data_IF_099797111854
#
_entry.id   IF_099797111854
#
_cell.length_a   1.000
_cell.length_b   1.000
_cell.length_c   1.000
_cell.angle_alpha   90.00
_cell.angle_beta   90.00
_cell.angle_gamma   90.00
#
_symmetry.space_group_name_H-M   'P 1'
#
loop_
_entity.id
_entity.type
_entity.pdbx_description
1 polymer ?
#
# COMPACT_ATOMS: atom_id res chain seq x y z
N UNK A 1 2.91 -6.14 27.75
CA UNK A 1 1.85 -6.32 27.01
C UNK A 1 1.00 -7.02 28.28
N UNK A 2 -0.39 -7.58 27.82
CA UNK A 2 -1.05 -8.34 29.07
C UNK A 2 -0.77 -9.29 28.87
N UNK A 3 -0.62 -11.07 29.49
CA UNK A 3 -0.96 -12.24 29.79
C UNK A 3 -1.96 -12.88 28.60
N UNK A 4 -2.88 -12.25 28.69
CA UNK A 4 -3.97 -12.60 27.85
C UNK A 4 -4.10 -12.13 26.32
N UNK A 5 -2.83 -10.70 26.07
CA UNK A 5 -2.77 -10.84 24.74
C UNK A 5 -1.87 -11.61 23.71
N UNK A 6 -0.66 -12.11 24.86
CA UNK A 6 0.34 -12.32 24.48
C UNK A 6 -0.13 -14.18 24.25
N UNK A 7 -1.22 -14.91 24.71
CA UNK A 7 -1.74 -16.31 24.54
C UNK A 7 -2.28 -16.15 23.32
N UNK A 8 -3.45 -14.54 23.02
CA UNK A 8 -4.25 -15.06 21.77
C UNK A 8 -3.13 -14.83 20.93
N UNK A 9 -2.20 -13.60 20.76
CA UNK A 9 -1.44 -13.92 19.61
C UNK A 9 -0.95 -15.15 19.73
N UNK A 10 -0.33 -16.23 20.43
CA UNK A 10 0.54 -17.42 20.03
C UNK A 10 -0.41 -18.19 19.89
N UNK A 11 -1.48 -18.43 20.11
CA UNK A 11 -2.92 -19.15 20.04
C UNK A 11 -3.05 -19.08 18.19
N UNK A 12 -3.16 -17.75 17.61
CA UNK A 12 -3.44 -17.12 16.20
C UNK A 12 -2.38 -17.67 15.42
N UNK A 13 -1.26 -17.55 15.94
CA UNK A 13 -0.10 -17.71 15.45
C UNK A 13 0.09 -19.50 14.89
N UNK A 14 -0.37 -20.18 16.23
CA UNK A 14 -0.33 -21.47 16.08
C UNK A 14 -1.46 -22.06 14.89
N UNK A 15 -2.67 -21.32 15.28
CA UNK A 15 -3.94 -21.82 14.10
C UNK A 15 -4.15 -21.50 13.24
N UNK A 16 -3.19 -20.28 12.90
CA UNK A 16 -2.99 -19.57 11.19
C UNK A 16 -1.50 -20.03 10.49
N UNK A 17 -0.65 -20.81 11.14
CA UNK A 17 0.87 -21.02 10.55
C UNK A 17 1.35 -19.88 10.31
N UNK A 18 1.52 -18.74 11.29
CA UNK A 18 1.87 -17.20 11.01
C UNK A 18 3.48 -17.57 11.70
N UNK A 19 4.80 -17.62 10.77
CA UNK A 19 5.97 -17.80 11.50
C UNK A 19 6.32 -16.46 12.16
N UNK A 20 6.00 -15.62 11.78
CA UNK A 20 6.30 -14.04 12.94
C UNK A 20 5.38 -12.96 13.19
N UNK A 21 5.35 -12.08 13.73
CA UNK A 21 4.07 -10.80 14.05
C UNK A 21 5.21 -10.03 15.14
N UNK A 22 4.42 -8.85 14.81
CA UNK A 22 4.84 -7.89 15.50
C UNK A 22 3.26 -7.06 16.15
N UNK A 23 3.09 -6.61 16.81
CA UNK A 23 2.27 -5.53 17.46
C UNK A 23 2.69 -4.48 18.08
N UNK A 24 2.00 -3.49 17.78
CA UNK A 24 2.35 -2.19 18.38
C UNK A 24 0.83 -1.65 19.11
N UNK A 25 0.85 -1.00 19.68
CA UNK A 25 -0.76 -0.61 21.19
C UNK A 25 0.07 0.89 21.37
N UNK A 26 -0.90 1.84 20.91
CA UNK A 26 -1.17 2.97 21.19
C UNK A 26 -2.11 3.50 21.95
N UNK A 27 -2.41 3.55 23.03
CA UNK A 27 -4.08 3.90 23.92
C UNK A 27 -3.11 5.02 24.90
N UNK A 28 -3.60 6.45 25.16
CA UNK A 28 -3.88 7.62 26.20
C UNK A 28 -2.11 8.04 26.00
N UNK A 29 -1.51 7.67 24.65
CA UNK A 29 -0.16 8.13 24.70
C UNK A 29 0.74 7.33 24.69
N UNK A 30 0.44 6.05 26.04
CA UNK A 30 1.15 4.92 26.14
C UNK A 30 1.51 3.85 24.88
N UNK A 31 2.96 3.81 24.59
CA UNK A 31 2.94 2.37 23.26
C UNK A 31 3.88 1.15 23.86
N UNK A 32 3.32 0.42 23.68
CA UNK A 32 3.55 -0.73 24.30
C UNK A 32 3.70 -2.00 22.43
N UNK A 33 4.98 -2.81 22.56
CA UNK A 33 5.37 -3.29 21.45
C UNK A 33 6.07 -4.64 21.81
N UNK A 34 5.18 -5.97 21.39
CA UNK A 34 5.62 -6.88 21.29
C UNK A 34 5.93 -8.10 20.30
N UNK A 35 7.01 -8.70 19.76
CA UNK A 35 7.14 -9.29 18.79
C UNK A 35 7.25 -10.66 19.18
N UNK A 36 6.90 -11.73 18.61
CA UNK A 36 6.94 -13.43 18.33
C UNK A 36 7.22 -13.44 16.95
N UNK A 37 8.43 -15.19 17.02
CA UNK A 37 8.43 -16.46 15.83
C UNK A 37 9.69 -15.26 15.04
N UNK A 38 9.62 -15.47 13.77
CA UNK A 38 11.23 -15.64 13.00
C UNK A 38 10.74 -14.61 11.85
N UNK A 39 11.52 -13.92 11.11
CA UNK A 39 11.31 -13.22 9.46
C UNK A 39 10.97 -14.25 8.80
N UNK A 40 11.87 -15.26 8.76
CA UNK A 40 12.03 -16.40 7.57
C UNK A 40 12.13 -17.95 8.11
N UNK A 41 11.37 -18.66 7.42
CA UNK A 41 11.65 -19.89 8.11
C UNK A 41 12.50 -20.81 7.56
N UNK A 42 13.42 -20.29 6.39
CA UNK A 42 14.57 -20.66 5.93
C UNK A 42 16.11 -20.25 6.31
N UNK A 43 15.72 -18.75 6.73
CA UNK A 43 16.81 -18.22 7.16
C UNK A 43 16.08 -17.21 8.43
N UNK A 44 15.98 -17.41 9.92
CA UNK A 44 15.23 -16.81 10.54
C UNK A 44 16.10 -16.13 11.26
N UNK A 45 15.20 -15.07 11.55
CA UNK A 45 16.01 -13.89 12.75
C UNK A 45 14.53 -13.73 13.53
N UNK A 46 14.93 -13.60 14.85
CA UNK A 46 13.86 -13.41 15.55
C UNK A 46 13.18 -11.80 15.41
N UNK A 47 12.04 -11.97 15.45
CA UNK A 47 11.12 -10.63 14.99
C UNK A 47 11.43 -9.65 16.15
N UNK A 48 11.26 -8.23 15.80
CA UNK A 48 11.26 -7.19 16.67
C UNK A 48 10.65 -6.51 16.34
N UNK A 49 10.44 -5.01 17.06
CA UNK A 49 9.89 -3.73 16.84
C UNK A 49 9.99 -2.99 15.63
N UNK A 50 11.04 -3.62 15.60
CA UNK A 50 12.12 -2.54 14.09
C UNK A 50 12.05 -3.72 13.00
N UNK A 51 11.77 -4.82 12.86
CA UNK A 51 11.48 -5.84 11.56
C UNK A 51 10.43 -4.88 10.61
N UNK A 52 10.69 -4.98 9.54
CA UNK A 52 10.26 -4.41 8.06
C UNK A 52 9.24 -5.61 7.74
N UNK A 53 7.88 -5.10 7.47
CA UNK A 53 6.84 -5.37 6.97
C UNK A 53 6.12 -4.82 5.80
N UNK A 54 6.19 -5.82 4.40
CA UNK A 54 4.69 -5.51 3.69
C UNK A 54 3.76 -5.33 4.18
N UNK A 55 2.99 -3.96 4.63
CA UNK A 55 2.19 -3.22 5.20
C UNK A 55 0.86 -3.64 4.34
N UNK A 56 0.67 -4.02 2.99
CA UNK A 56 -0.73 -4.37 2.05
C UNK A 56 -1.02 -3.07 1.88
N UNK A 57 -2.58 -2.98 2.07
CA UNK A 57 -3.36 -2.34 2.07
C UNK A 57 -3.72 -0.95 3.35
N UNK A 58 -2.22 -1.25 3.73
CA UNK A 58 -2.66 -0.25 5.25
C UNK A 58 -1.84 1.60 4.36
N UNK A 59 -0.89 1.12 3.37
CA UNK A 59 -0.08 2.02 2.38
C UNK A 59 -1.49 2.67 1.56
N UNK A 60 -2.90 2.27 1.17
CA UNK A 60 -3.77 3.12 0.62
C UNK A 60 -3.99 4.08 1.95
N UNK A 61 -3.80 4.40 2.89
CA UNK A 61 -3.86 4.73 3.84
C UNK A 61 -2.86 6.64 3.72
N UNK A 62 -1.61 6.29 3.74
CA UNK A 62 -0.45 6.64 3.48
C UNK A 62 -0.97 7.30 1.90
N UNK A 63 -0.98 6.51 1.09
CA UNK A 63 -1.43 7.32 -0.53
C UNK A 63 -2.42 8.47 -0.41
N UNK A 64 -3.93 7.98 0.53
CA UNK A 64 -4.57 8.60 0.82
C UNK A 64 -4.36 10.05 1.21
N UNK A 65 -3.64 10.00 2.33
CA UNK A 65 -3.09 11.29 3.47
C UNK A 65 -2.17 11.73 2.33
N UNK A 66 -1.00 11.76 1.46
CA UNK A 66 0.00 11.96 0.20
C UNK A 66 -1.36 13.07 -0.42
N UNK A 67 -2.01 12.40 -0.73
CA UNK A 67 -3.26 13.09 -2.16
C UNK A 67 -3.68 14.08 -1.28
N UNK A 68 -4.44 13.92 -0.23
CA UNK A 68 -5.24 14.93 0.53
C UNK A 68 -4.26 16.26 0.73
N UNK A 69 -2.46 16.09 1.43
CA UNK A 69 -1.73 17.08 1.09
C UNK A 69 -1.92 17.80 0.18
N UNK A 70 -1.72 17.18 -0.98
CA UNK A 70 -1.40 17.91 -2.48
C UNK A 70 -2.81 18.80 -2.48
N UNK A 71 -4.11 18.02 -2.08
CA UNK A 71 -5.53 18.87 -2.11
C UNK A 71 -5.44 20.21 -0.97
N UNK A 72 -5.00 20.28 -0.05
CA UNK A 72 -4.75 21.27 0.59
C UNK A 72 -3.60 22.27 0.43
N UNK A 73 -2.85 21.82 -0.55
CA UNK A 73 -1.80 22.76 -0.87
C UNK A 73 -2.38 23.25 -2.48
N UNK A 74 -3.60 22.87 -2.80
CA UNK A 74 -4.36 23.42 -3.75
C UNK A 74 -3.37 22.75 -5.49
N UNK A 75 -2.89 21.67 -5.20
CA UNK A 75 -1.82 21.18 -6.51
C UNK A 75 -2.84 19.40 -7.30
N UNK A 76 -3.84 19.79 -6.10
CA UNK A 76 -5.36 18.30 -6.52
C UNK A 76 -6.52 19.00 -6.11
N UNK A 77 -7.68 18.22 -6.36
CA UNK A 77 -8.84 18.60 -6.24
C UNK A 77 -9.82 17.45 -6.16
N UNK A 78 -10.29 17.65 -4.91
CA UNK A 78 -11.24 15.87 -4.59
C UNK A 78 -12.34 15.78 -5.99
N UNK A 79 -12.73 16.88 -6.15
CA UNK A 79 -14.02 16.79 -7.17
C UNK A 79 -13.92 17.35 -8.61
N UNK A 80 -12.67 17.63 -9.14
CA UNK A 80 -11.99 17.71 -10.14
C UNK A 80 -12.11 16.39 -11.32
N UNK A 81 -12.26 16.71 -12.35
CA UNK A 81 -12.39 15.52 -13.04
C UNK A 81 -10.83 14.95 -13.26
N UNK A 82 -10.08 13.48 -13.16
CA UNK A 82 -9.26 12.91 -13.09
C UNK A 82 -8.61 13.78 -14.73
N UNK A 83 -9.16 13.29 -15.72
CA UNK A 83 -8.42 14.29 -16.90
C UNK A 83 -7.95 16.05 -16.97
N UNK A 84 -8.52 16.71 -15.62
CA UNK A 84 -7.60 17.43 -15.69
C UNK A 84 -6.39 17.82 -15.07
N UNK A 85 -5.92 16.19 -14.89
CA UNK A 85 -4.29 16.16 -14.53
C UNK A 85 -3.98 15.44 -15.19
N UNK A 86 -4.45 14.51 -16.16
CA UNK A 86 -4.28 12.93 -16.80
C UNK A 86 -4.76 13.31 -18.12
N UNK A 87 -4.73 14.09 -18.74
CA UNK A 87 -6.12 14.35 -20.24
C UNK A 87 -6.10 12.83 -20.37
N UNK A 88 -4.85 12.14 -21.17
CA UNK A 88 -4.70 10.40 -21.75
C UNK A 88 -5.46 9.64 -21.02
N UNK A 89 -6.11 9.74 -19.92
CA UNK A 89 -6.58 8.89 -18.79
C UNK A 89 -8.65 8.31 -19.46
N UNK A 90 -7.90 7.14 -20.16
CA UNK A 90 -8.89 6.15 -20.34
C UNK A 90 -9.26 5.08 -19.28
N UNK A 91 -10.51 4.46 -20.25
CA UNK A 91 -11.75 3.63 -19.24
C UNK A 91 -12.06 2.82 -20.41
N UNK A 92 -12.74 1.92 -20.27
CA UNK A 92 -13.46 1.03 -21.35
C UNK A 92 -15.05 1.89 -21.86
N UNK A 93 -15.13 1.98 -20.52
CA UNK A 93 -16.64 3.31 -20.56
C UNK A 93 -15.86 4.28 -20.15
N UNK A 94 -16.00 5.35 -21.46
CA UNK A 94 -15.54 6.77 -21.82
C UNK A 94 -16.43 7.84 -20.64
N UNK A 95 -17.37 7.52 -20.35
CA UNK A 95 -18.19 8.53 -19.63
C UNK A 95 -17.83 8.28 -17.98
N UNK A 96 -17.36 7.18 -17.80
CA UNK A 96 -16.72 6.93 -16.49
C UNK A 96 -15.45 7.43 -16.62
N UNK A 97 -14.83 6.94 -17.66
CA UNK A 97 -13.34 8.19 -17.89
C UNK A 97 -13.62 9.30 -17.39
N UNK A 98 -14.47 10.12 -18.20
CA UNK A 98 -14.91 11.46 -17.99
C UNK A 98 -15.09 12.51 -16.93
N UNK A 99 -15.93 11.49 -16.14
CA UNK A 99 -16.37 12.07 -15.20
C UNK A 99 -15.97 11.48 -13.40
N UNK A 100 -14.92 10.17 -13.95
CA UNK A 100 -13.66 10.12 -12.79
C UNK A 100 -13.36 11.10 -12.12
N UNK A 101 -13.12 11.36 -10.94
CA UNK A 101 -12.90 12.33 -10.40
C UNK A 101 -12.05 11.91 -8.83
N UNK A 102 -10.25 12.53 -8.11
CA UNK A 102 -10.21 11.83 -7.47
C UNK A 102 -11.33 11.49 -5.85
N UNK A 103 -12.64 12.63 -5.90
CA UNK A 103 -13.00 11.97 -4.59
C UNK A 103 -13.37 10.07 -5.01
N UNK A 104 -13.80 9.89 -6.49
CA UNK A 104 -14.32 8.51 -6.86
C UNK A 104 -13.42 7.28 -6.04
N UNK A 105 -12.12 7.87 -6.71
CA UNK A 105 -10.68 6.92 -6.14
C UNK A 105 -10.65 6.82 -4.90
N UNK A 106 -10.40 7.76 -4.37
CA UNK A 106 -9.89 7.87 -2.62
C UNK A 106 -11.21 6.86 -1.96
N UNK A 107 -12.61 6.93 -2.65
CA UNK A 107 -13.76 6.35 -1.58
C UNK A 107 -14.23 4.93 -2.52
N UNK A 108 -13.39 4.22 -3.23
CA UNK A 108 -13.84 3.15 -3.98
C UNK A 108 -15.21 3.12 -4.62
N UNK A 109 -15.45 4.30 -5.46
CA UNK A 109 -16.94 4.22 -6.01
C UNK A 109 -16.26 4.52 -7.59
N UNK A 110 -15.16 3.90 -7.71
CA UNK A 110 -15.19 4.22 -9.79
C UNK A 110 -15.98 3.28 -10.41
N UNK A 111 -16.48 2.35 -9.94
CA UNK A 111 -17.27 1.24 -10.58
C UNK A 111 -16.25 0.43 -11.76
N UNK A 112 -14.91 0.52 -11.94
CA UNK A 112 -14.50 -0.40 -12.91
C UNK A 112 -13.63 -1.49 -12.04
N UNK A 113 -13.20 -2.66 -13.05
CA UNK A 113 -12.79 -3.63 -12.47
C UNK A 113 -11.62 -3.33 -11.93
N UNK A 114 -11.99 -3.93 -10.13
CA UNK A 114 -10.46 -2.89 -9.00
C UNK A 114 -9.21 -3.53 -9.42
N UNK A 115 -8.64 -4.65 -9.86
CA UNK A 115 -7.78 -5.73 -9.73
C UNK A 115 -6.69 -5.66 -11.10
N UNK A 116 -5.86 -4.38 -11.67
CA UNK A 116 -5.19 -5.12 -12.30
C UNK A 116 -3.75 -5.50 -11.83
N UNK A 117 -3.30 -6.94 -11.86
CA UNK A 117 -1.85 -7.48 -11.08
C UNK A 117 -0.79 -7.39 -12.26
N UNK A 118 -0.73 -6.79 -13.93
CA UNK A 118 -0.05 -6.98 -14.57
C UNK A 118 1.12 -6.46 -14.09
N UNK A 119 2.90 -6.91 -14.58
CA UNK A 119 4.06 -6.73 -13.96
C UNK A 119 4.04 -5.23 -15.12
N UNK A 120 4.43 -4.16 -15.36
CA UNK A 120 4.47 -3.02 -15.60
C UNK A 120 5.99 -2.83 -15.83
N UNK A 121 6.76 -3.68 -15.13
CA UNK A 121 8.09 -3.40 -15.59
C UNK A 121 8.89 -2.70 -13.88
N UNK A 122 9.82 -2.07 -14.01
CA UNK A 122 10.38 -1.66 -13.11
C UNK A 122 10.80 0.07 -13.25
N UNK A 123 10.84 0.40 -14.31
CA UNK A 123 10.91 1.99 -14.56
C UNK A 123 9.97 2.81 -13.83
N UNK A 124 10.86 4.17 -13.81
CA UNK A 124 10.18 4.89 -13.60
C UNK A 124 8.25 5.53 -13.86
N UNK A 125 8.43 4.95 -15.39
CA UNK A 125 7.08 5.09 -16.18
C UNK A 125 5.86 3.49 -15.83
N UNK A 126 6.13 2.97 -14.74
CA UNK A 126 5.70 1.55 -14.33
C UNK A 126 3.89 2.23 -14.07
N UNK A 127 3.71 3.04 -13.04
CA UNK A 127 2.20 3.69 -12.89
C UNK A 127 1.54 4.10 -14.67
N UNK A 128 2.50 5.05 -15.01
CA UNK A 128 2.06 5.68 -16.20
C UNK A 128 1.32 4.25 -17.45
N UNK A 129 2.39 2.81 -17.55
CA UNK A 129 1.61 2.07 -17.83
C UNK A 129 0.86 1.35 -17.65
N UNK A 130 0.69 0.82 -16.54
CA UNK A 130 -0.64 0.38 -15.60
C UNK A 130 -1.66 1.72 -15.82
N UNK A 131 -1.67 2.76 -15.57
CA UNK A 131 -3.29 3.70 -15.97
C UNK A 131 -3.32 3.20 -17.45
N UNK A 132 -2.36 3.52 -18.08
CA UNK A 132 -2.96 3.30 -19.46
C UNK A 132 -3.44 1.98 -20.03
N UNK A 133 -3.11 1.15 -19.32
CA UNK A 133 -3.65 -0.38 -19.64
C UNK A 133 -4.65 -0.52 -18.78
N UNK A 134 -5.14 0.31 -18.14
CA UNK A 134 -6.72 0.66 -17.46
C UNK A 134 -8.04 0.77 -18.81
N UNK A 135 -7.40 1.41 -20.04
CA UNK A 135 -8.28 1.35 -20.91
C UNK A 135 -8.86 0.20 -21.66
N UNK A 136 -8.84 -1.10 -21.14
CA UNK A 136 -9.52 -2.18 -21.51
C UNK A 136 -10.35 -2.61 -20.41
N UNK A 137 -10.17 -1.80 -19.05
CA UNK A 137 -10.64 -2.25 -17.65
C UNK A 137 -12.38 -2.32 -18.06
N UNK A 138 -13.19 -3.50 -17.58
CA UNK A 138 -14.71 -3.64 -17.51
C UNK A 138 -15.33 -2.66 -16.53
N UNK A 139 -16.04 -2.00 -17.07
CA UNK A 139 -17.27 -1.17 -15.82
C UNK A 139 -18.09 -1.87 -15.49
N UNK A 140 -17.91 -2.46 -14.11
CA UNK A 140 -19.06 -3.12 -13.55
C UNK A 140 -20.07 -2.62 -13.01
N UNK A 141 -20.16 -1.48 -12.12
CA UNK A 141 -21.43 -0.66 -12.02
C UNK A 141 -21.44 0.91 -12.26
N UNK A 142 -22.32 1.59 -12.04
CA UNK A 142 -22.23 2.96 -12.39
C UNK A 142 -21.26 3.92 -11.46
N UNK A 143 -20.47 4.46 -11.90
CA UNK A 143 -19.58 5.42 -11.71
C UNK A 143 -20.72 6.36 -10.30
N UNK A 144 -19.98 6.26 -9.32
CA UNK A 144 -20.22 7.14 -7.75
C UNK A 144 -21.66 6.28 -7.24
N UNK A 145 -21.96 5.43 -7.45
CA UNK A 145 -23.24 4.98 -7.14
C UNK A 145 -23.24 3.40 -5.85
N UNK A 146 -22.03 2.94 -6.52
CA UNK A 146 -21.53 1.52 -5.40
C UNK A 146 -20.52 1.75 -5.02
N UNK A 147 -20.25 1.57 -3.77
CA UNK A 147 -18.67 1.26 -3.04
C UNK A 147 -18.53 -0.18 -3.80
N UNK A 148 -17.35 -0.38 -4.18
CA UNK A 148 -16.37 -1.63 -4.80
C UNK A 148 -15.11 -1.25 -4.52
N UNK A 149 -14.30 -2.20 -3.58
CA UNK A 149 -13.19 -1.85 -3.68
C UNK A 149 -12.05 -2.09 -4.81
N UNK A 150 -11.12 -1.37 -5.07
CA UNK A 150 -10.56 -1.31 -5.97
C UNK A 150 -8.50 -0.72 -5.56
N UNK A 151 -8.17 -1.52 -6.41
CA UNK A 151 -6.36 -1.11 -6.10
C UNK A 151 -5.92 -0.34 -7.84
N UNK A 152 -6.35 -0.43 -8.79
CA UNK A 152 -6.46 0.44 -9.74
C UNK A 152 -6.84 1.80 -9.54
N UNK A 153 -8.14 1.97 -8.87
CA UNK A 153 -8.12 3.47 -8.66
C UNK A 153 -6.75 3.88 -7.58
N UNK A 154 -6.32 3.54 -6.50
CA UNK A 154 -5.21 3.56 -6.02
C UNK A 154 -3.67 3.76 -7.05
N UNK A 155 -3.78 2.77 -7.77
CA UNK A 155 -2.96 3.20 -8.88
C UNK A 155 -2.79 4.59 -9.56
N UNK A 156 -3.73 4.97 -10.14
CA UNK A 156 -4.21 6.00 -10.30
C UNK A 156 -3.94 7.46 -9.48
N UNK A 157 -4.22 7.44 -8.60
CA UNK A 157 -4.26 8.26 -7.46
C UNK A 157 -1.98 8.50 -6.97
N UNK A 158 -1.76 7.16 -7.05
CA UNK A 158 -0.23 6.99 -7.10
C UNK A 158 0.46 7.99 -8.61
N UNK A 159 -0.17 7.70 -10.09
CA UNK A 159 0.01 8.55 -11.12
C UNK A 159 -0.58 10.05 -10.61
N UNK A 160 -1.47 10.45 -10.44
CA UNK A 160 -1.79 11.80 -9.69
C UNK A 160 -0.38 12.42 -8.86
N UNK A 161 -0.28 11.74 -7.74
CA UNK A 161 0.91 11.87 -7.37
C UNK A 161 2.22 12.32 -7.97
N UNK A 162 2.52 11.31 -8.84
CA UNK A 162 3.64 11.60 -9.78
C UNK A 162 3.75 13.30 -10.48
N UNK A 163 2.43 13.33 -11.00
CA UNK A 163 2.18 14.50 -11.96
C UNK A 163 2.17 15.58 -10.92
N UNK A 164 1.47 15.45 -9.77
CA UNK A 164 1.29 17.34 -9.28
C UNK A 164 2.76 17.31 -8.49
N UNK A 165 4.00 16.45 -8.29
CA UNK A 165 4.90 16.48 -7.62
C UNK A 165 5.84 16.46 -8.47
N UNK A 166 5.95 16.18 -9.86
CA UNK A 166 7.31 15.64 -10.69
C UNK A 166 7.91 15.19 -10.04
N UNK A 167 7.98 14.07 -9.13
CA UNK A 167 8.46 13.18 -8.20
C UNK A 167 8.11 11.94 -8.54
N UNK A 168 8.73 10.42 -9.00
CA UNK A 168 8.26 9.57 -8.48
C UNK A 168 7.39 8.74 -7.48
N UNK A 169 6.20 8.54 -7.15
CA UNK A 169 5.33 7.99 -6.31
C UNK A 169 6.15 8.11 -5.01
N UNK A 170 7.31 7.31 -4.77
CA UNK A 170 8.06 6.66 -3.85
C UNK A 170 8.52 8.12 -3.34
N UNK A 171 9.54 8.66 -4.10
CA UNK A 171 9.84 10.04 -3.80
C UNK A 171 8.84 10.91 -2.95
N UNK A 172 8.10 11.37 -3.49
CA UNK A 172 6.84 12.10 -3.06
C UNK A 172 6.10 11.58 -1.99
N UNK A 173 6.05 10.53 -1.43
CA UNK A 173 5.67 9.41 0.22
C UNK A 173 6.49 10.20 0.52
N UNK A 174 7.73 9.77 0.80
CA UNK A 174 9.15 10.14 1.51
C UNK A 174 9.08 11.10 1.84
N UNK A 175 9.28 12.18 0.87
CA UNK A 175 8.96 13.92 1.60
C UNK A 175 8.04 14.38 2.25
N UNK A 176 6.92 13.97 1.65
CA UNK A 176 5.41 14.64 2.11
C UNK A 176 5.20 14.02 3.15
N UNK A 177 5.31 12.77 3.66
CA UNK A 177 4.91 11.70 4.73
C UNK A 177 5.81 11.24 5.95
N UNK A 178 6.83 10.53 5.07
CA UNK A 178 8.21 9.54 5.58
C UNK A 178 8.84 10.68 6.97
N UNK A 179 9.40 11.66 6.21
CA UNK A 179 10.48 12.41 6.89
C UNK A 179 9.63 13.34 7.58
N UNK A 180 8.75 13.87 7.31
CA UNK A 180 8.27 14.71 8.14
C UNK A 180 7.27 14.07 9.79
N UNK A 181 7.48 13.29 9.55
CA UNK A 181 7.05 11.46 10.43
C UNK A 181 8.39 10.74 11.28
N UNK A 182 9.09 10.90 10.34
CA UNK A 182 10.73 10.64 11.18
C UNK A 182 10.56 8.93 10.75
N UNK A 183 9.81 8.67 9.63
CA UNK A 183 9.26 7.14 9.12
C UNK A 183 10.81 7.20 8.26
N UNK A 184 12.24 7.03 9.01
CA UNK A 184 13.07 6.55 8.00
C UNK A 184 14.01 5.24 7.35
N UNK A 185 12.90 4.09 8.24
CA UNK A 185 13.34 2.65 8.05
C UNK A 185 12.11 1.97 6.63
N UNK A 186 11.06 3.18 6.40
CA UNK A 186 9.71 2.85 5.89
C UNK A 186 10.39 3.34 4.67
N UNK A 187 10.28 1.70 3.36
CA UNK A 187 10.56 1.61 2.16
C UNK A 187 9.73 1.51 1.31
N UNK A 188 10.28 0.95 0.04
CA UNK A 188 9.08 0.14 -0.81
C UNK A 188 9.70 -0.62 -1.36
N UNK A 189 10.94 -0.57 -1.83
CA UNK A 189 11.96 -1.78 -2.85
C UNK A 189 12.23 -2.57 -2.13
N UNK A 190 12.67 -4.04 -2.50
CA UNK A 190 13.25 -4.83 -2.18
C UNK A 190 15.16 -4.57 -1.79
N UNK A 191 15.18 -4.23 -2.71
CA UNK A 191 16.80 -3.31 -2.78
C UNK A 191 16.99 -2.37 -1.32
N UNK A 192 15.96 -1.85 -1.33
CA UNK A 192 15.97 -0.77 0.24
C UNK A 192 15.78 -2.09 1.34
N UNK A 193 14.99 -2.59 1.38
CA UNK A 193 13.94 -3.61 2.45
C UNK A 193 15.81 -4.39 3.33
N UNK A 194 16.12 -4.85 1.92
CA UNK A 194 16.90 -5.76 2.62
C UNK A 194 18.63 -5.40 3.44
N UNK A 195 18.61 -4.39 3.26
CA UNK A 195 19.40 -3.48 3.75
C UNK A 195 19.20 -3.47 5.19
N UNK A 196 17.88 -3.65 6.03
CA UNK A 196 17.54 -3.68 6.94
C UNK A 196 16.68 -5.47 7.36
N UNK A 197 16.32 -5.57 9.00
CA UNK A 197 15.79 -6.68 8.99
C UNK A 197 14.28 -6.81 8.22
N UNK A 198 14.05 -7.51 7.65
CA UNK A 198 13.15 -7.62 7.51
C UNK A 198 11.81 -9.23 6.74
N UNK A 199 11.03 -9.54 7.06
CA UNK A 199 10.00 -10.32 7.54
C UNK A 199 9.69 -10.72 5.97
N UNK A 200 9.93 -11.88 5.51
CA UNK A 200 9.68 -12.78 4.26
C UNK A 200 8.32 -13.32 4.52
N UNK A 201 7.17 -13.10 3.32
CA UNK A 201 5.97 -13.46 2.85
C UNK A 201 6.03 -14.70 2.92
N UNK A 202 4.73 -15.85 3.93
CA UNK A 202 4.85 -17.28 3.76
C UNK A 202 3.47 -17.49 3.06
N UNK A 203 2.93 -18.77 2.05
CA UNK A 203 1.96 -18.94 1.36
C UNK A 203 1.80 -20.68 1.97
N UNK A 204 0.89 -20.81 2.45
CA UNK A 204 0.21 -21.65 2.70
C UNK A 204 0.45 -23.15 1.19
N UNK A 205 0.93 -24.16 1.47
CA UNK A 205 1.39 -25.15 0.58
C UNK A 205 1.69 -26.63 0.80
N UNK A 206 0.15 -27.34 0.73
CA UNK A 206 0.29 -28.64 1.42
C UNK A 206 0.19 -28.70 3.28
N UNK A 207 -0.77 -27.48 3.20
CA UNK A 207 -1.12 -27.28 4.61
C UNK A 207 -0.21 -27.17 5.79
N UNK A 208 1.40 -26.61 4.74
CA UNK A 208 2.35 -25.82 5.70
C UNK A 208 2.80 -24.33 4.85
N UNK A 209 3.15 -23.97 5.73
CA UNK A 209 3.94 -22.45 5.51
C UNK A 209 5.39 -22.56 4.41
N UNK A 210 5.25 -22.22 3.28
CA UNK A 210 6.77 -21.95 2.71
C UNK A 210 7.02 -20.23 2.04
N UNK A 211 8.13 -20.01 2.03
CA UNK A 211 8.54 -18.92 1.93
C UNK A 211 7.79 -18.31 0.58
N UNK A 212 7.40 -16.90 0.66
CA UNK A 212 6.81 -17.03 -0.68
C UNK A 212 7.79 -16.37 -1.71
N UNK A 213 7.64 -16.60 -3.04
CA UNK A 213 8.48 -16.58 -4.16
C UNK A 213 7.25 -15.97 -5.46
N UNK A 214 8.12 -15.18 -5.80
CA UNK A 214 8.47 -14.24 -5.94
C UNK A 214 7.88 -13.27 -4.38
N UNK A 215 8.99 -12.92 -3.70
CA UNK A 215 8.21 -11.53 -2.61
C UNK A 215 7.93 -10.69 -3.02
N UNK A 216 8.85 -9.59 -3.88
CA UNK A 216 8.42 -8.11 -3.99
C UNK A 216 7.05 -7.96 -5.05
N UNK A 217 6.99 -6.98 -4.56
CA UNK A 217 5.14 -6.46 -5.46
C UNK A 217 5.79 -5.99 -6.50
N UNK A 218 5.04 -5.96 -7.94
CA UNK A 218 5.67 -5.16 -9.17
C UNK A 218 5.41 -3.57 -8.68
N UNK A 219 6.26 -2.77 -9.03
CA UNK A 219 6.36 -1.52 -8.87
C UNK A 219 5.09 -0.52 -8.95
N UNK A 220 4.48 -1.28 -9.94
CA UNK A 220 2.72 -0.07 -10.20
C UNK A 220 1.93 -0.31 -9.01
N UNK A 221 2.28 -1.51 -8.63
CA UNK A 221 1.39 -1.76 -7.43
C UNK A 221 1.73 -1.08 -5.93
N UNK A 222 2.85 -0.01 -5.96
CA UNK A 222 3.29 0.74 -5.12
C UNK A 222 2.91 1.59 -4.28
N UNK A 223 1.21 2.41 -4.97
CA UNK A 223 0.18 3.06 -4.04
C UNK A 223 -0.76 2.44 -3.42
N UNK A 224 -0.58 0.78 -3.98
CA UNK A 224 -1.83 -0.06 -3.44
C UNK A 224 -0.94 -0.60 -2.52
N UNK A 225 -0.33 -1.26 -1.82
CA UNK A 225 0.27 -1.97 -1.09
C UNK A 225 2.30 -2.12 -0.94
N UNK A 226 2.66 -1.72 -1.71
CA UNK A 226 3.87 -1.57 -1.78
C UNK A 226 4.83 -0.91 -0.57
N UNK A 227 4.43 -0.12 0.49
CA UNK A 227 4.69 0.55 1.70
C UNK A 227 5.75 -0.90 2.46
N UNK A 228 6.69 -0.98 2.60
CA UNK A 228 7.53 -1.67 3.77
C UNK A 228 8.06 -0.82 5.16
N UNK A 229 7.62 -1.32 6.17
CA UNK A 229 7.13 -0.41 7.30
C UNK A 229 7.34 -1.72 8.37
N UNK A 230 7.55 -0.96 9.75
CA UNK A 230 7.40 -1.71 11.22
C UNK A 230 6.78 -1.35 11.46
N UNK A 231 6.34 -1.93 13.07
CA UNK A 231 4.98 -1.68 14.05
C UNK A 231 5.41 -0.49 14.48
N UNK A 232 6.65 0.25 15.28
CA UNK A 232 7.13 1.17 15.64
C UNK A 232 6.85 2.28 14.71
N UNK A 233 7.18 2.57 13.47
CA UNK A 233 7.01 3.45 12.29
C UNK A 233 5.73 3.64 11.88
N UNK A 234 4.93 2.55 12.25
CA UNK A 234 3.38 2.61 12.12
C UNK A 234 2.47 3.06 12.94
N UNK A 235 3.21 3.28 14.57
CA UNK A 235 2.94 3.58 15.70
C UNK A 235 3.14 5.02 15.47
N UNK A 236 4.42 5.55 15.02
CA UNK A 236 4.64 6.92 14.56
C UNK A 236 3.51 7.62 13.84
N UNK A 237 3.14 6.71 12.23
CA UNK A 237 2.11 7.37 11.60
C UNK A 237 0.40 7.34 12.15
N UNK A 238 0.72 6.67 13.20
CA UNK A 238 -1.36 6.28 14.02
C UNK A 238 -1.52 7.52 14.78
#
# INVERSE_FOLDING_TARGET
MRPELEKLVRDGMARYHVPGVAIGILHDGDEDIAAYGVTNLEHPLPVDGDTLFQIASITKTITATVVMRLVERGALDLDAPVRRYLPEFRLRDEDAAKRATLRHLVTHTGGWLGDCFADFGKGDDALARYVAAMADLEQLTPIGEVWHYSNSSFAVLGRLIEIATGKTYEAAVRELLFIPLGMSRSCFNADEAITHRVAIGHVIVDEQPRVARPWAFPRATTPVGGVVSSVRELLAYA
#
